data_IF_915099534639
#
_entry.id   IF_915099534639
#
_cell.length_a   1.000
_cell.length_b   1.000
_cell.length_c   1.000
_cell.angle_alpha   90.00
_cell.angle_beta   90.00
_cell.angle_gamma   90.00
#
_symmetry.space_group_name_H-M   'P 1'
#
loop_
_entity.id
_entity.type
_entity.pdbx_description
1 polymer ?
#
# COMPACT_ATOMS: atom_id res chain seq x y z
N UNK A 1 12.33 31.80 30.96
CA UNK A 1 12.15 31.75 29.30
C UNK A 1 12.14 30.03 28.84
N UNK A 2 13.27 29.34 29.52
CA UNK A 2 13.65 27.92 29.23
C UNK A 2 11.91 26.77 29.30
N UNK A 3 11.27 27.21 30.41
CA UNK A 3 10.16 27.13 30.52
C UNK A 3 8.85 26.69 28.66
N UNK A 4 8.79 27.86 28.40
CA UNK A 4 7.74 28.21 27.42
C UNK A 4 8.51 27.29 26.12
N UNK A 5 9.93 27.57 26.04
CA UNK A 5 10.70 26.63 24.63
C UNK A 5 10.40 24.97 25.00
N UNK A 6 10.02 24.88 26.00
CA UNK A 6 10.33 23.08 26.13
C UNK A 6 9.12 22.86 26.17
N UNK A 7 7.53 23.53 26.53
CA UNK A 7 6.76 23.47 26.43
C UNK A 7 6.15 23.26 24.64
N UNK A 8 6.22 24.21 24.12
CA UNK A 8 6.39 24.01 22.61
C UNK A 8 6.74 23.03 21.99
N UNK A 9 8.11 23.11 22.08
CA UNK A 9 8.80 21.26 21.81
C UNK A 9 7.87 20.39 22.17
N UNK A 10 7.72 20.38 23.20
CA UNK A 10 6.74 19.23 23.55
C UNK A 10 5.09 18.72 22.90
N UNK A 11 4.90 19.65 22.99
CA UNK A 11 3.57 19.54 21.52
C UNK A 11 3.64 19.30 20.58
N UNK A 12 4.85 20.08 20.05
CA UNK A 12 4.95 19.57 18.19
C UNK A 12 5.48 18.03 18.63
N UNK A 13 6.23 17.42 19.08
CA UNK A 13 6.72 15.62 19.25
C UNK A 13 5.40 15.16 19.70
N UNK A 14 4.46 15.33 20.35
CA UNK A 14 2.94 14.47 20.51
C UNK A 14 2.35 14.88 19.45
N UNK A 15 2.23 16.15 18.38
CA UNK A 15 1.85 16.52 17.28
C UNK A 15 2.15 15.25 16.03
N UNK A 16 3.54 15.32 16.29
CA UNK A 16 3.96 14.56 15.07
C UNK A 16 4.19 13.08 15.17
N UNK A 17 3.63 12.56 16.67
CA UNK A 17 3.62 11.27 17.05
C UNK A 17 2.32 10.83 16.65
N UNK A 18 1.26 11.82 16.56
CA UNK A 18 -0.22 11.50 15.95
C UNK A 18 -0.59 11.52 14.77
N UNK A 19 0.56 12.42 14.01
CA UNK A 19 0.67 11.97 12.71
C UNK A 19 1.00 11.17 11.96
N UNK A 20 1.89 11.09 12.71
CA UNK A 20 2.27 9.89 12.19
C UNK A 20 1.65 8.46 11.86
N UNK A 21 1.31 8.32 13.55
CA UNK A 21 0.15 6.85 13.60
C UNK A 21 -1.09 7.27 12.53
N UNK A 22 -1.59 8.27 12.34
CA UNK A 22 -2.83 8.50 11.46
C UNK A 22 -1.99 8.22 10.02
N UNK A 23 -1.09 8.11 9.46
CA UNK A 23 -0.27 8.01 8.35
C UNK A 23 0.17 6.61 8.13
N UNK A 24 0.17 5.98 9.06
CA UNK A 24 0.57 4.57 9.52
C UNK A 24 -0.89 3.96 8.82
N UNK A 25 -1.74 4.14 9.46
CA UNK A 25 -3.34 3.84 9.58
C UNK A 25 -3.61 4.00 8.09
N UNK A 26 -3.35 5.01 7.65
CA UNK A 26 -4.06 5.29 6.47
C UNK A 26 -3.07 4.29 4.88
N UNK A 27 -1.85 4.07 5.16
CA UNK A 27 -1.28 3.62 4.42
C UNK A 27 -1.26 2.23 4.85
N UNK A 28 -1.72 1.61 5.29
CA UNK A 28 -1.75 0.06 5.78
C UNK A 28 -3.26 -0.02 5.49
N UNK A 29 -4.33 0.94 5.49
CA UNK A 29 -5.66 0.29 4.87
C UNK A 29 -5.59 0.24 3.67
N UNK A 30 -4.67 1.32 2.99
CA UNK A 30 -4.80 0.78 1.20
C UNK A 30 -4.02 0.27 0.94
N UNK A 31 -3.01 -0.24 1.68
CA UNK A 31 -1.85 -1.64 1.48
C UNK A 31 -2.70 -3.11 1.58
N UNK A 32 -3.60 -3.41 2.78
CA UNK A 32 -4.61 -3.97 2.61
C UNK A 32 -5.93 -4.56 1.75
N UNK A 33 -6.20 -3.07 1.86
CA UNK A 33 -7.13 -3.19 0.29
C UNK A 33 -6.65 -3.62 -0.90
N UNK A 34 -5.44 -3.26 -1.19
CA UNK A 34 -4.67 -3.34 -2.85
C UNK A 34 -4.35 -4.83 -2.60
N UNK A 35 -3.72 -5.27 -1.44
CA UNK A 35 -3.41 -6.87 -1.08
C UNK A 35 -4.37 -7.76 -1.08
N UNK A 36 -5.49 -7.84 -1.11
CA UNK A 36 -7.00 -8.18 -0.66
C UNK A 36 -7.36 -8.75 -2.15
N UNK A 37 -7.24 -7.44 -3.09
CA UNK A 37 -7.22 -7.37 -4.13
C UNK A 37 -6.48 -8.28 -5.46
N UNK A 38 -5.50 -8.74 -4.82
CA UNK A 38 -4.33 -9.62 -5.51
C UNK A 38 -4.96 -10.83 -5.19
N UNK A 39 -5.41 -11.36 -4.20
CA UNK A 39 -5.78 -12.89 -3.87
C UNK A 39 -7.02 -12.91 -4.95
N UNK A 40 -7.90 -11.98 -4.88
CA UNK A 40 -9.30 -11.99 -5.96
C UNK A 40 -9.15 -11.86 -7.32
N UNK A 41 -8.25 -11.37 -7.83
CA UNK A 41 -7.61 -10.82 -9.20
C UNK A 41 -8.09 -11.20 -10.46
N UNK A 42 -8.20 -12.49 -10.23
CA UNK A 42 -9.00 -12.84 -11.83
C UNK A 42 -10.69 -12.85 -11.40
N UNK A 43 -11.74 -12.79 -10.24
CA UNK A 43 -12.52 -12.35 -10.01
C UNK A 43 -12.45 -10.78 -10.15
N UNK A 44 -11.85 -9.84 -9.64
CA UNK A 44 -12.10 -8.75 -9.95
C UNK A 44 -11.26 -7.77 -11.39
N UNK A 45 -10.85 -8.53 -12.14
CA UNK A 45 -10.62 -8.65 -13.86
C UNK A 45 -11.29 -8.29 -15.01
N UNK A 46 -12.73 -9.49 -14.61
CA UNK A 46 -13.59 -9.86 -15.16
C UNK A 46 -14.38 -9.09 -15.69
N UNK A 47 -15.41 -7.81 -14.56
CA UNK A 47 -15.86 -6.61 -15.09
C UNK A 47 -15.36 -5.90 -15.41
N UNK A 48 -13.89 -5.51 -15.24
CA UNK A 48 -12.78 -4.21 -15.54
C UNK A 48 -13.13 -4.37 -17.19
N UNK A 49 -12.38 -6.06 -17.37
CA UNK A 49 -12.43 -6.23 -18.68
C UNK A 49 -13.18 -5.95 -19.81
N UNK A 50 -15.06 -6.17 -19.02
CA UNK A 50 -16.27 -6.15 -19.80
C UNK A 50 -16.41 -5.03 -20.25
N UNK A 51 -15.93 -4.28 -19.48
CA UNK A 51 -16.28 -2.62 -18.79
C UNK A 51 -15.57 -1.80 -20.10
N UNK A 52 -14.19 -2.47 -21.00
CA UNK A 52 -13.13 -2.27 -21.35
C UNK A 52 -13.95 -1.70 -23.10
N UNK A 53 -13.61 -1.16 -23.87
CA UNK A 53 -13.64 -0.86 -25.64
C UNK A 53 -13.04 -1.93 -25.98
N UNK A 54 -13.69 -2.41 -27.21
CA UNK A 54 -13.07 -3.67 -28.63
C UNK A 54 -12.29 -3.54 -28.51
N UNK A 55 -11.56 -2.11 -28.62
CA UNK A 55 -10.09 -1.73 -29.03
C UNK A 55 -9.31 -1.70 -28.54
N UNK A 56 -9.59 -1.44 -26.89
CA UNK A 56 -8.32 -1.77 -25.79
C UNK A 56 -8.19 -3.36 -25.59
N UNK A 57 -9.40 -3.77 -25.51
CA UNK A 57 -9.69 -5.84 -25.52
C UNK A 57 -8.83 -6.16 -27.11
N UNK A 58 -9.05 -5.57 -28.27
CA UNK A 58 -7.99 -6.33 -29.42
C UNK A 58 -6.86 -6.03 -28.68
N UNK A 59 -6.04 -4.50 -28.16
CA UNK A 59 -4.92 -3.91 -28.27
C UNK A 59 -4.08 -5.24 -27.06
N UNK A 60 -5.12 -5.45 -25.92
CA UNK A 60 -4.45 -6.65 -24.88
C UNK A 60 -4.05 -8.03 -25.52
N UNK A 61 -4.82 -8.19 -26.36
CA UNK A 61 -5.32 -9.02 -26.80
C UNK A 61 -3.58 -9.72 -28.12
N UNK A 62 -3.42 -8.80 -28.84
CA UNK A 62 -2.23 -8.53 -29.42
C UNK A 62 -0.75 -8.12 -28.24
N UNK A 63 -0.59 -7.57 -26.97
CA UNK A 63 0.44 -7.75 -26.26
C UNK A 63 0.50 -8.40 -25.42
N UNK A 64 -0.88 -9.58 -25.20
CA UNK A 64 -0.34 -10.60 -24.72
C UNK A 64 -0.61 -11.78 -25.20
N UNK A 65 -0.98 -12.06 -26.59
CA UNK A 65 -1.19 -13.19 -27.32
C UNK A 65 -2.20 -14.06 -27.14
N UNK A 66 -3.26 -14.00 -26.86
CA UNK A 66 -4.08 -14.49 -25.94
C UNK A 66 -5.18 -14.20 -26.83
N UNK A 67 -6.42 -14.81 -26.88
CA UNK A 67 -7.58 -14.46 -27.65
C UNK A 67 -8.95 -14.98 -26.92
N UNK A 68 -9.85 -13.66 -26.24
CA UNK A 68 -10.96 -13.47 -25.56
C UNK A 68 -10.33 -13.70 -24.16
N UNK A 69 -11.05 -13.73 -23.07
CA UNK A 69 -11.22 -13.27 -21.41
C UNK A 69 -10.78 -14.84 -20.97
N UNK A 70 -12.19 -15.04 -20.66
CA UNK A 70 -12.30 -16.55 -20.43
C UNK A 70 -12.66 -17.84 -21.73
N UNK A 71 -13.52 -17.58 -22.15
CA UNK A 71 -14.14 -18.74 -23.49
C UNK A 71 -13.41 -17.96 -24.61
N UNK A 72 -12.43 -18.83 -25.42
CA UNK A 72 -12.03 -18.75 -26.47
C UNK A 72 -12.94 -18.84 -27.53
N UNK A 73 -14.21 -18.73 -27.24
CA UNK A 73 -15.43 -18.63 -28.14
C UNK A 73 -15.79 -16.92 -28.43
N UNK A 74 -15.58 -16.13 -27.49
CA UNK A 74 -15.55 -14.77 -27.56
C UNK A 74 -14.70 -13.95 -27.24
N UNK A 75 -14.37 -14.23 -28.86
CA UNK A 75 -12.97 -12.84 -28.79
C UNK A 75 -13.07 -12.18 -30.07
N UNK A 76 -12.57 -11.04 -30.01
CA UNK A 76 -12.49 -9.47 -31.26
C UNK A 76 -11.20 -10.83 -32.29
N UNK A 77 -11.80 -10.56 -33.37
CA UNK A 77 -11.07 -10.89 -34.66
C UNK A 77 -10.45 -9.48 -34.96
N UNK A 78 -8.85 -10.22 -34.93
CA UNK A 78 -7.84 -9.15 -35.08
C UNK A 78 -7.01 -10.00 -35.36
N UNK A 79 -5.36 -9.77 -35.94
CA UNK A 79 -4.27 -10.40 -36.61
C UNK A 79 -3.57 -11.49 -35.72
N UNK A 80 -4.42 -11.35 -34.47
CA UNK A 80 -3.75 -12.32 -33.20
C UNK A 80 -4.49 -13.62 -33.40
N UNK A 81 -5.80 -13.60 -33.87
CA UNK A 81 -6.94 -14.29 -33.58
C UNK A 81 -7.85 -14.02 -34.56
N UNK A 82 -7.24 -14.25 -36.05
CA UNK A 82 -8.04 -14.04 -36.96
C UNK A 82 -9.49 -15.25 -37.24
N UNK A 83 -8.91 -16.65 -36.78
CA UNK A 83 -10.09 -17.72 -36.84
C UNK A 83 -10.12 -18.46 -35.11
N UNK A 84 -11.29 -19.23 -34.72
CA UNK A 84 -11.77 -20.00 -33.88
C UNK A 84 -10.27 -20.79 -33.20
N UNK A 85 -9.95 -21.81 -34.71
CA UNK A 85 -8.85 -22.49 -34.41
C UNK A 85 -7.30 -21.78 -33.58
N UNK A 86 -7.05 -20.55 -34.24
CA UNK A 86 -6.22 -19.93 -33.46
C UNK A 86 -6.44 -19.50 -31.94
N UNK A 87 -7.32 -19.14 -32.09
CA UNK A 87 -8.14 -18.99 -30.78
C UNK A 87 -7.75 -20.09 -29.72
N UNK A 88 -8.40 -21.16 -29.94
CA UNK A 88 -8.16 -22.22 -28.99
C UNK A 88 -6.25 -22.35 -28.65
N UNK A 89 -5.61 -22.48 -30.17
CA UNK A 89 -4.29 -22.06 -29.50
C UNK A 89 -3.52 -21.53 -28.57
N UNK A 90 -4.37 -20.10 -28.93
CA UNK A 90 -3.53 -19.18 -28.01
C UNK A 90 -4.04 -19.72 -26.69
N UNK A 91 -5.50 -19.69 -26.47
CA UNK A 91 -6.21 -19.81 -25.23
C UNK A 91 -6.27 -18.32 -24.73
N UNK A 92 -7.32 -18.58 -23.17
CA UNK A 92 -7.95 -17.37 -23.07
C UNK A 92 -6.93 -16.34 -21.98
N UNK A 93 -7.22 -15.18 -22.59
CA UNK A 93 -6.26 -13.88 -21.75
C UNK A 93 -6.22 -13.49 -19.93
N UNK A 94 -7.32 -14.30 -19.48
CA UNK A 94 -7.65 -13.97 -18.07
C UNK A 94 -5.83 -14.88 -17.77
N UNK A 95 -5.21 -15.83 -17.73
CA UNK A 95 -4.00 -16.24 -17.53
C UNK A 95 -3.22 -14.69 -17.45
N UNK A 96 -2.34 -14.71 -18.38
CA UNK A 96 -1.17 -13.90 -19.08
C UNK A 96 -1.41 -12.25 -18.10
N UNK A 97 -3.03 -11.73 -18.14
CA UNK A 97 -3.06 -11.00 -17.63
C UNK A 97 -3.33 -11.03 -16.26
N UNK A 98 -3.89 -11.48 -15.75
CA UNK A 98 -3.77 -12.09 -14.02
C UNK A 98 -2.12 -12.03 -13.86
N UNK A 99 -1.03 -12.36 -14.56
CA UNK A 99 0.17 -12.43 -13.85
C UNK A 99 0.75 -11.18 -14.04
N UNK A 100 0.56 -10.21 -15.38
CA UNK A 100 0.54 -8.59 -15.59
C UNK A 100 0.42 -8.40 -13.99
N UNK A 101 -1.36 -8.51 -13.69
CA UNK A 101 -1.90 -7.41 -12.58
C UNK A 101 -1.20 -7.89 -11.56
N UNK A 102 -1.02 -8.96 -11.16
CA UNK A 102 -0.67 -9.44 -9.71
C UNK A 102 1.06 -9.24 -9.52
N UNK A 103 1.68 -9.04 -10.78
CA UNK A 103 3.03 -8.74 -10.49
C UNK A 103 3.40 -6.52 -9.83
N UNK A 104 2.31 -6.53 -10.72
CA UNK A 104 2.00 -4.78 -10.53
C UNK A 104 1.71 -4.25 -9.13
N UNK A 105 0.37 -4.70 -8.82
CA UNK A 105 -0.11 -4.94 -7.30
C UNK A 105 0.81 -5.38 -6.68
N UNK A 106 1.48 -6.60 -6.23
CA UNK A 106 2.85 -6.83 -5.85
C UNK A 106 3.70 -5.49 -5.09
N UNK A 107 4.12 -5.08 -6.50
CA UNK A 107 5.02 -3.78 -5.83
C UNK A 107 4.71 -3.19 -4.90
N UNK A 108 3.09 -2.62 -5.48
CA UNK A 108 2.63 -1.71 -4.97
C UNK A 108 2.06 -1.94 -3.76
N UNK A 109 1.79 -2.80 -3.04
CA UNK A 109 1.16 -3.53 -1.97
C UNK A 109 2.72 -3.29 -1.13
N UNK A 110 3.89 -3.94 -1.31
CA UNK A 110 4.89 -4.19 -0.78
C UNK A 110 5.76 -3.08 -0.20
N UNK A 111 5.60 -1.75 -1.52
CA UNK A 111 5.94 -0.50 -0.87
C UNK A 111 4.72 0.18 0.26
N UNK A 112 3.81 -0.30 0.00
CA UNK A 112 3.07 0.95 0.93
C UNK A 112 3.39 0.14 2.56
N UNK A 113 3.55 -1.30 2.61
CA UNK A 113 4.47 -2.45 4.02
C UNK A 113 5.30 -1.70 4.53
N UNK A 114 6.14 -1.08 3.40
CA UNK A 114 7.44 -1.00 3.25
C UNK A 114 7.09 0.47 4.11
N UNK A 115 6.29 1.40 3.60
CA UNK A 115 6.62 2.85 4.26
C UNK A 115 5.96 2.94 5.74
N UNK A 116 4.73 1.12 6.14
CA UNK A 116 4.26 1.56 7.49
C UNK A 116 5.55 0.94 8.00
N UNK A 117 6.09 -0.03 7.52
CA UNK A 117 7.46 -0.72 8.64
C UNK A 117 7.91 0.78 9.22
N UNK A 118 8.50 1.77 8.01
CA UNK A 118 9.45 3.03 8.19
C UNK A 118 8.73 3.89 9.51
N UNK A 119 7.51 3.94 9.07
CA UNK A 119 6.92 5.09 10.13
C UNK A 119 6.84 4.11 11.46
N UNK A 120 6.55 2.37 11.46
CA UNK A 120 7.02 2.32 12.98
C UNK A 120 8.24 2.76 13.51
N UNK A 121 9.09 2.59 13.34
CA UNK A 121 10.85 2.98 13.43
C UNK A 121 10.50 4.14 13.65
N UNK A 122 9.96 5.27 12.62
CA UNK A 122 9.95 6.77 13.50
C UNK A 122 9.00 6.47 14.20
N UNK A 123 8.03 6.20 14.87
CA UNK A 123 7.40 5.77 15.48
C UNK A 123 8.02 5.30 17.54
N UNK A 124 8.88 4.40 16.91
CA UNK A 124 9.84 3.85 18.00
C UNK A 124 10.41 4.96 18.91
N UNK A 125 11.15 5.84 17.25
CA UNK A 125 12.12 6.92 18.17
C UNK A 125 11.53 7.92 18.74
N UNK A 126 10.35 8.47 18.19
CA UNK A 126 9.97 9.27 18.75
C UNK A 126 9.40 9.49 20.26
N UNK A 127 8.97 7.68 20.40
CA UNK A 127 8.63 7.46 21.87
C UNK A 127 9.64 7.33 22.84
N UNK A 128 11.19 7.26 22.15
CA UNK A 128 12.32 6.71 22.86
C UNK A 128 12.46 8.38 23.63
N UNK A 129 12.70 9.19 22.71
CA UNK A 129 12.77 10.98 23.11
C UNK A 129 11.83 10.90 23.94
N UNK A 130 10.68 11.01 23.91
CA UNK A 130 9.52 11.39 24.58
C UNK A 130 9.28 10.76 25.34
N UNK A 131 9.97 9.64 26.30
CA UNK A 131 10.24 8.88 27.50
C UNK A 131 11.45 9.50 28.41
N UNK A 132 12.57 9.24 27.27
CA UNK A 132 13.64 10.21 27.92
C UNK A 132 13.37 11.68 28.65
N UNK A 133 12.69 12.53 27.92
CA UNK A 133 12.68 13.62 28.49
C UNK A 133 11.42 13.44 29.70
N UNK A 134 10.68 12.61 29.95
CA UNK A 134 9.87 12.33 31.06
C UNK A 134 10.98 12.14 31.98
N UNK A 135 11.87 11.15 32.34
CA UNK A 135 12.48 10.31 32.96
C UNK A 135 13.73 12.05 33.95
N UNK A 136 14.09 12.70 32.70
CA UNK A 136 14.82 13.74 33.16
C UNK A 136 14.26 14.99 33.90
N UNK A 137 12.68 15.10 33.63
CA UNK A 137 11.93 15.91 34.66
C UNK A 137 11.58 15.62 35.76
N UNK A 138 11.67 14.06 35.94
CA UNK A 138 11.34 13.56 37.01
C UNK A 138 12.56 13.32 37.49
N UNK A 139 13.74 13.19 37.37
CA UNK A 139 15.16 13.66 37.69
C UNK A 139 15.32 15.51 38.83
N UNK A 140 15.08 15.77 37.80
CA UNK A 140 15.04 17.13 38.35
C UNK A 140 14.02 18.05 39.65
N UNK A 141 12.76 17.18 39.31
CA UNK A 141 11.67 17.01 40.64
C UNK A 141 12.55 16.79 41.99
N UNK A 142 13.05 15.64 41.83
CA UNK A 142 13.40 14.94 43.00
C UNK A 142 14.92 15.28 43.53
N UNK A 143 15.50 16.07 42.70
CA UNK A 143 16.55 16.99 43.26
C UNK A 143 16.14 18.23 43.75
N UNK A 144 15.07 18.63 43.52
CA UNK A 144 14.35 19.63 43.67
C UNK A 144 13.91 19.53 45.53
N UNK A 145 12.97 18.69 45.24
CA UNK A 145 12.67 17.86 46.84
C UNK A 145 13.83 17.40 47.86
N UNK A 146 14.60 17.08 47.39
CA UNK A 146 15.54 16.54 48.15
C UNK A 146 16.84 17.48 48.85
N UNK A 147 16.81 18.66 48.01
CA UNK A 147 17.52 19.85 48.48
C UNK A 147 16.49 20.42 49.35
N UNK A 148 15.42 20.57 49.69
CA UNK A 148 14.39 21.44 50.54
C UNK A 148 14.06 20.37 52.11
N UNK A 149 15.17 19.10 52.19
CA UNK A 149 14.79 18.66 53.08
C UNK A 149 15.82 18.68 54.15
N UNK A 150 16.74 19.47 53.79
CA UNK A 150 17.89 19.65 54.13
C UNK A 150 18.15 20.97 55.08
#
# INVERSE_FOLDING_TARGET
MVNSGLMFLSFIISIHAWMIVAAALFTLSIGLEIWFSTLQTRRNLTPIWNRQSTFVQSMLQFKFKCCGYDDTNVFIQDGTCPNVADATRHGGCIGPFSVFANKFLDVVFTTFFGFVAVDMLVLLSVLCVIKERKEQIRYQLIDEKSRVSI
#
